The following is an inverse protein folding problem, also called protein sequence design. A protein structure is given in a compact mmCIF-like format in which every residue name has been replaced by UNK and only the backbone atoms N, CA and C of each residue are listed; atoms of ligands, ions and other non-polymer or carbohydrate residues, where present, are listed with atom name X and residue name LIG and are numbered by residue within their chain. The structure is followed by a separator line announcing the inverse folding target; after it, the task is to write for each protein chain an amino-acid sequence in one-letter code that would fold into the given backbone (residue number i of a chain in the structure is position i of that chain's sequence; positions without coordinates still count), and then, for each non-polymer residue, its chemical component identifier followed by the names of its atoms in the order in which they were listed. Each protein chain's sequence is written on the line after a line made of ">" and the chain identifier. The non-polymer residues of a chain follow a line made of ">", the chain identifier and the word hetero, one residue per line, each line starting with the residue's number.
data_IF_512534293623
#
_entry.id   IF_512534293623
#
_cell.length_a   1.000
_cell.length_b   1.000
_cell.length_c   1.000
_cell.angle_alpha   90.00
_cell.angle_beta   90.00
_cell.angle_gamma   90.00
#
_symmetry.space_group_name_H-M   'P 1'
#
loop_
_entity.id
_entity.type
_entity.pdbx_description
1 polymer ?
#
# COMPACT_ATOMS: atom_id res chain seq x y z
N UNK A 1 -20.23 13.27 19.76
CA UNK A 1 -20.56 13.21 18.07
C UNK A 1 -20.26 11.95 18.35
N UNK A 2 -20.47 10.96 17.52
CA UNK A 2 -20.29 10.12 16.74
C UNK A 2 -20.46 10.36 15.57
N UNK A 3 -18.87 10.12 14.82
CA UNK A 3 -19.25 9.94 13.33
C UNK A 3 -19.08 9.11 12.58
N UNK A 4 -20.10 8.66 12.22
CA UNK A 4 -20.72 6.90 11.38
C UNK A 4 -18.96 6.86 10.70
N UNK A 5 -18.13 5.82 11.00
CA UNK A 5 -16.89 5.19 9.67
C UNK A 5 -18.02 4.74 8.50
N UNK A 6 -18.04 4.94 7.72
CA UNK A 6 -18.10 4.26 6.58
C UNK A 6 -16.96 3.47 6.06
N UNK A 7 -17.22 1.75 6.41
CA UNK A 7 -16.68 1.31 6.04
C UNK A 7 -16.25 1.33 4.52
N UNK A 8 -14.86 1.78 3.81
CA UNK A 8 -14.30 1.79 2.79
C UNK A 8 -13.97 0.45 1.86
N UNK A 9 -14.05 0.56 0.89
CA UNK A 9 -14.46 -0.23 -0.16
C UNK A 9 -13.04 -1.38 0.07
N UNK A 10 -11.73 -1.06 0.47
CA UNK A 10 -10.68 -1.91 0.42
C UNK A 10 -10.86 -2.60 1.71
N UNK A 11 -11.74 -2.06 2.65
CA UNK A 11 -11.77 -2.26 4.15
C UNK A 11 -12.65 -3.91 3.88
N UNK A 12 -13.84 -3.64 2.92
CA UNK A 12 -14.88 -4.45 2.10
C UNK A 12 -14.33 -5.67 1.65
N UNK A 13 -13.47 -5.16 0.73
CA UNK A 13 -12.32 -6.37 -0.25
C UNK A 13 -11.80 -7.29 0.93
N UNK A 14 -11.44 -6.98 2.22
CA UNK A 14 -10.89 -7.62 2.72
C UNK A 14 -11.34 -8.78 3.53
N UNK A 15 -13.14 -8.29 3.49
CA UNK A 15 -14.38 -8.80 3.75
C UNK A 15 -15.71 -9.64 3.42
N UNK A 16 -14.80 -9.94 1.97
CA UNK A 16 -15.54 -10.31 1.00
C UNK A 16 -14.81 -11.14 0.33
N UNK A 17 -14.84 -12.68 0.10
CA UNK A 17 -14.94 -13.26 -0.51
C UNK A 17 -15.88 -14.20 -0.92
N UNK A 18 -16.66 -13.80 -2.37
CA UNK A 18 -17.76 -14.98 -3.17
C UNK A 18 -17.74 -14.90 -4.83
N UNK A 19 -17.63 -15.75 -4.98
CA UNK A 19 -17.76 -16.38 -6.43
C UNK A 19 -18.92 -15.86 -7.46
N UNK A 20 -18.52 -15.53 -8.49
CA UNK A 20 -19.27 -15.89 -9.93
C UNK A 20 -18.19 -15.59 -11.15
N UNK A 21 -17.67 -16.43 -12.27
CA UNK A 21 -18.54 -17.32 -12.98
C UNK A 21 -18.87 -16.58 -14.35
N UNK A 22 -18.33 -17.81 -15.04
CA UNK A 22 -18.14 -17.13 -16.96
C UNK A 22 -18.93 -16.57 -17.30
N UNK A 23 -18.46 -15.83 -18.97
CA UNK A 23 -18.86 -15.89 -19.91
C UNK A 23 -18.33 -15.15 -20.90
N UNK A 24 -18.44 -16.28 -21.69
CA UNK A 24 -16.77 -15.12 -22.84
C UNK A 24 -17.88 -15.18 -23.95
N UNK A 25 -17.57 -13.74 -24.35
CA UNK A 25 -17.88 -13.44 -25.96
C UNK A 25 -16.70 -12.85 -27.26
N UNK A 26 -16.19 -13.52 -27.63
CA UNK A 26 -15.43 -13.66 -28.61
C UNK A 26 -15.75 -12.04 -29.94
N UNK A 27 -14.41 -11.04 -29.87
CA UNK A 27 -14.64 -10.58 -30.94
C UNK A 27 -13.39 -9.92 -31.58
N UNK A 28 -13.35 -9.26 -32.87
CA UNK A 28 -12.52 -9.78 -33.86
C UNK A 28 -11.15 -8.51 -34.00
N UNK A 29 -10.37 -9.79 -34.51
CA UNK A 29 -8.96 -8.94 -35.12
C UNK A 29 -8.95 -8.10 -35.58
N UNK A 30 -8.10 -7.02 -35.11
CA UNK A 30 -7.57 -5.62 -35.74
C UNK A 30 -6.71 -5.53 -36.49
N UNK A 31 -6.24 -4.99 -37.30
CA UNK A 31 -5.26 -5.01 -38.47
C UNK A 31 -3.85 -4.83 -37.72
N UNK A 32 -2.73 -5.31 -38.36
CA UNK A 32 -1.34 -5.21 -37.81
C UNK A 32 -0.93 -3.80 -38.15
N UNK A 33 -0.51 -3.13 -36.91
CA UNK A 33 0.30 -1.81 -37.31
C UNK A 33 1.77 -2.13 -37.16
N UNK A 34 2.42 -0.87 -37.92
CA UNK A 34 3.93 -0.92 -38.03
C UNK A 34 4.36 -0.81 -36.92
N UNK A 35 5.80 -1.25 -36.81
CA UNK A 35 6.51 -1.46 -35.69
C UNK A 35 7.32 -0.32 -35.33
N UNK A 36 6.68 0.63 -34.30
CA UNK A 36 7.57 1.49 -33.69
C UNK A 36 8.76 1.13 -32.77
N UNK A 37 9.85 1.39 -33.27
CA UNK A 37 11.30 0.38 -32.42
C UNK A 37 11.07 2.14 -31.28
N UNK A 38 10.68 1.37 -30.28
CA UNK A 38 11.18 1.81 -28.92
C UNK A 38 12.25 2.50 -28.68
N UNK A 39 12.86 3.69 -28.85
CA UNK A 39 14.40 3.51 -28.69
C UNK A 39 14.02 3.24 -27.09
N UNK A 40 14.74 2.45 -26.48
CA UNK A 40 14.84 1.94 -25.25
C UNK A 40 16.28 3.06 -24.70
N UNK A 41 15.41 3.69 -23.36
CA UNK A 41 15.99 4.87 -22.59
C UNK A 41 17.36 4.02 -22.03
N UNK A 42 18.66 4.46 -21.93
CA UNK A 42 19.41 3.90 -21.45
C UNK A 42 19.04 4.24 -19.96
N UNK A 43 18.68 2.73 -19.14
CA UNK A 43 18.42 2.48 -17.78
C UNK A 43 19.42 3.38 -17.10
N UNK A 44 19.55 4.03 -16.64
CA UNK A 44 20.39 4.75 -15.83
C UNK A 44 20.36 3.68 -14.50
N UNK A 45 21.48 3.46 -13.95
CA UNK A 45 21.23 2.21 -12.54
C UNK A 45 20.62 3.12 -11.80
N UNK A 46 19.15 2.26 -11.29
CA UNK A 46 18.82 3.40 -10.51
C UNK A 46 19.22 2.79 -9.19
N UNK A 47 19.91 3.41 -8.01
CA UNK A 47 19.70 3.12 -7.02
C UNK A 47 19.00 2.17 -6.12
N UNK A 48 19.24 0.62 -5.88
CA UNK A 48 18.89 -0.05 -5.44
C UNK A 48 17.94 0.39 -3.91
N UNK A 49 18.89 1.39 -3.28
CA UNK A 49 18.43 2.15 -2.29
C UNK A 49 17.41 2.98 -1.99
N UNK A 50 17.03 3.60 -3.38
CA UNK A 50 16.33 5.04 -3.52
C UNK A 50 15.08 4.79 -4.10
N UNK A 51 13.64 4.37 -3.34
CA UNK A 51 12.12 4.56 -3.52
C UNK A 51 12.77 5.09 -5.61
N UNK A 52 12.12 4.74 -5.96
CA UNK A 52 12.17 4.88 -7.53
C UNK A 52 10.45 5.91 -7.78
N UNK A 53 10.66 6.65 -9.01
CA UNK A 53 9.03 7.55 -9.14
C UNK A 53 8.13 6.23 -9.45
N UNK A 54 8.35 5.00 -9.97
CA UNK A 54 7.39 3.89 -10.42
C UNK A 54 7.08 3.79 -8.93
N UNK A 55 7.78 3.34 -7.94
CA UNK A 55 6.98 2.86 -7.07
C UNK A 55 6.03 4.07 -6.11
N UNK A 56 6.75 5.63 -6.55
CA UNK A 56 5.88 6.66 -5.86
C UNK A 56 4.67 6.56 -6.72
N UNK A 57 4.11 6.81 -8.20
CA UNK A 57 3.15 6.04 -8.66
C UNK A 57 2.03 5.36 -8.58
N UNK A 58 2.37 3.55 -7.61
CA UNK A 58 1.70 3.00 -7.18
C UNK A 58 1.53 3.36 -5.77
N UNK A 59 2.37 4.15 -4.66
CA UNK A 59 1.70 3.95 -3.52
C UNK A 59 0.88 5.80 -3.36
N UNK A 60 0.60 6.46 -4.74
CA UNK A 60 0.18 7.90 -5.54
C UNK A 60 -1.35 7.30 -5.72
N UNK A 61 -1.50 5.78 -6.63
CA UNK A 61 -3.09 5.57 -6.26
C UNK A 61 -3.45 4.85 -5.38
N UNK A 62 -2.45 4.19 -4.88
CA UNK A 62 -3.79 3.77 -3.23
C UNK A 62 -3.50 4.91 -2.12
N UNK A 63 -3.19 6.21 -2.11
CA UNK A 63 -3.61 7.54 -1.64
C UNK A 63 -4.85 7.88 -2.25
N UNK A 64 -4.89 7.83 -3.76
CA UNK A 64 -5.65 8.61 -4.61
C UNK A 64 -6.92 8.29 -4.57
N UNK A 65 -7.05 6.69 -3.88
CA UNK A 65 -8.42 6.02 -4.00
C UNK A 65 -9.03 6.64 -2.79
N UNK A 66 -9.39 5.67 -1.88
CA UNK A 66 -10.87 5.62 -0.96
C UNK A 66 -10.06 7.03 0.00
N UNK A 67 -9.12 7.47 0.05
CA UNK A 67 -8.55 8.63 1.23
C UNK A 67 -9.17 9.93 0.31
N UNK A 68 -9.85 9.83 -0.65
CA UNK A 68 -10.57 11.05 -1.10
C UNK A 68 -11.09 12.02 -0.38
N UNK A 69 -12.24 11.33 0.45
CA UNK A 69 -12.69 12.27 1.78
C UNK A 69 -12.12 12.23 2.92
N UNK A 70 -10.76 12.50 3.19
CA UNK A 70 -10.15 12.70 3.86
C UNK A 70 -9.31 14.30 3.70
N UNK A 71 -9.13 14.87 5.37
CA UNK A 71 -8.60 16.31 5.03
C UNK A 71 -7.11 15.86 4.95
N UNK A 72 -6.49 14.49 5.47
CA UNK A 72 -5.04 14.14 5.01
C UNK A 72 -4.61 12.79 5.90
N UNK A 73 -3.45 12.38 5.73
CA UNK A 73 -2.91 11.40 6.24
C UNK A 73 -1.78 11.46 6.28
N UNK A 74 -1.65 11.20 7.63
CA UNK A 74 0.12 10.87 8.14
C UNK A 74 0.84 9.72 7.60
N UNK A 75 1.67 9.42 6.21
CA UNK A 75 2.71 8.66 6.04
C UNK A 75 3.85 8.18 6.97
N UNK A 76 4.20 7.38 7.29
CA UNK A 76 5.26 6.99 7.81
C UNK A 76 6.62 7.49 7.01
N UNK A 77 7.84 7.93 7.25
CA UNK A 77 8.78 8.50 6.09
C UNK A 77 9.98 7.19 6.00
N UNK A 78 9.30 6.14 6.62
CA UNK A 78 10.68 4.73 6.20
C UNK A 78 9.44 3.94 6.05
N UNK A 79 9.80 3.07 4.99
CA UNK A 79 9.13 1.98 4.61
C UNK A 79 9.14 0.90 5.69
N UNK A 80 7.86 -0.08 5.97
CA UNK A 80 8.14 -1.16 6.44
C UNK A 80 7.97 -2.11 6.15
N UNK A 81 8.47 -3.66 6.46
CA UNK A 81 7.83 -4.75 6.18
C UNK A 81 6.67 -5.87 7.50
N UNK A 82 6.10 -4.78 8.04
CA UNK A 82 5.90 -5.80 9.56
C UNK A 82 4.64 -6.74 9.27
N UNK A 83 4.15 -6.55 8.06
CA UNK A 83 3.69 -7.75 7.15
C UNK A 83 3.84 -8.84 6.86
N UNK A 84 4.83 -8.58 6.07
CA UNK A 84 5.81 -10.33 5.97
C UNK A 84 7.05 -11.07 6.52
N UNK A 85 6.86 -10.32 8.03
CA UNK A 85 8.02 -11.07 8.49
C UNK A 85 7.75 -12.79 8.88
N UNK A 86 6.64 -13.50 8.36
CA UNK A 86 6.35 -14.37 8.80
C UNK A 86 6.79 -15.53 7.99
N UNK A 87 8.38 -15.99 7.96
CA UNK A 87 8.66 -16.53 6.83
C UNK A 87 8.26 -18.27 6.40
N UNK A 88 7.24 -18.63 6.39
CA UNK A 88 6.46 -19.97 5.99
C UNK A 88 5.19 -19.64 4.95
N UNK A 89 5.06 -18.09 4.96
CA UNK A 89 3.91 -17.86 3.99
C UNK A 89 4.22 -17.49 2.43
N UNK A 90 5.35 -17.45 2.18
CA UNK A 90 5.80 -16.92 1.38
C UNK A 90 5.17 -17.31 -0.06
N UNK A 91 5.23 -18.61 -0.14
CA UNK A 91 4.67 -19.37 -1.22
C UNK A 91 3.14 -19.86 -1.43
N UNK A 92 2.48 -19.71 -0.17
CA UNK A 92 1.47 -19.42 0.07
C UNK A 92 0.47 -17.67 -0.27
N UNK A 93 1.20 -17.09 -0.12
CA UNK A 93 1.03 -15.37 -0.77
C UNK A 93 1.00 -15.11 -1.86
N UNK A 94 2.28 -16.14 -2.63
CA UNK A 94 2.59 -16.13 -4.22
C UNK A 94 1.24 -16.43 -4.90
N UNK A 95 1.02 -17.47 -4.56
CA UNK A 95 -0.15 -18.24 -4.94
C UNK A 95 -1.49 -17.30 -4.58
N UNK A 96 -1.87 -16.73 -3.56
CA UNK A 96 -2.94 -15.94 -3.27
C UNK A 96 -3.16 -14.91 -3.80
N UNK A 97 -1.75 -14.11 -4.49
CA UNK A 97 -2.02 -13.03 -5.03
C UNK A 97 -1.59 -13.52 -6.47
N UNK A 98 -1.54 -14.84 -7.13
CA UNK A 98 -1.43 -15.03 -8.49
C UNK A 98 -0.03 -14.01 -8.95
N UNK A 99 0.81 -14.35 -8.42
CA UNK A 99 2.65 -13.52 -8.90
C UNK A 99 3.23 -14.31 -8.99
N UNK A 100 4.51 -14.19 -9.47
CA UNK A 100 5.37 -15.66 -9.38
C UNK A 100 6.42 -15.22 -8.04
N UNK A 101 6.99 -16.66 -8.43
CA UNK A 101 8.14 -16.60 -7.26
C UNK A 101 9.13 -15.07 -7.46
N UNK A 102 9.52 -15.25 -8.49
CA UNK A 102 10.52 -14.14 -9.07
C UNK A 102 10.03 -12.54 -8.53
N UNK A 103 8.72 -12.83 -8.25
CA UNK A 103 8.05 -10.98 -7.78
C UNK A 103 8.12 -11.08 -6.14
N UNK A 104 8.21 -12.28 -5.65
CA UNK A 104 7.84 -12.43 -4.62
C UNK A 104 9.41 -12.24 -4.19
N UNK A 105 10.57 -13.17 -4.12
CA UNK A 105 11.87 -12.68 -4.29
C UNK A 105 12.24 -11.57 -4.14
N UNK A 106 11.90 -10.68 -4.90
CA UNK A 106 12.07 -8.96 -5.79
C UNK A 106 11.51 -8.39 -4.33
N UNK A 107 10.23 -8.62 -3.89
CA UNK A 107 9.86 -7.63 -2.87
C UNK A 107 10.34 -7.92 -1.63
N UNK A 108 10.72 -9.52 -1.16
CA UNK A 108 11.92 -10.08 0.08
C UNK A 108 12.93 -9.08 -0.31
N UNK A 109 13.74 -9.14 -1.19
CA UNK A 109 14.78 -8.45 -1.21
C UNK A 109 14.78 -6.77 -1.22
N UNK A 110 13.87 -6.19 -1.69
CA UNK A 110 13.40 -4.93 -1.32
C UNK A 110 13.33 -4.45 0.06
N UNK A 111 12.75 -5.65 0.09
CA UNK A 111 12.03 -5.19 1.89
C UNK A 111 13.01 -5.54 3.13
N UNK A 112 14.33 -6.03 2.55
CA UNK A 112 15.36 -6.58 3.60
C UNK A 112 15.63 -5.52 4.50
N UNK A 113 15.49 -4.36 4.22
CA UNK A 113 15.72 -2.82 5.28
C UNK A 113 14.56 -2.03 4.64
N UNK A 114 14.30 -1.13 6.06
CA UNK A 114 13.67 0.17 5.59
C UNK A 114 14.44 0.96 4.75
N UNK A 115 13.36 1.88 3.88
CA UNK A 115 14.13 2.79 3.04
C UNK A 115 13.33 3.97 3.02
N UNK A 116 13.66 5.80 3.35
CA UNK A 116 13.67 6.30 3.35
C UNK A 116 12.43 6.90 1.91
N UNK A 117 11.28 7.46 2.89
CA UNK A 117 9.99 7.83 1.97
C UNK A 117 10.12 9.39 2.16
N UNK A 118 10.40 10.02 1.09
CA UNK A 118 10.11 11.38 0.45
C UNK A 118 8.66 11.38 0.59
N UNK A 119 8.64 13.11 0.29
CA UNK A 119 6.70 13.74 -0.21
C UNK A 119 6.83 13.70 -1.56
N UNK A 120 6.79 12.60 -2.26
CA UNK A 120 6.85 13.07 -3.96
C UNK A 120 5.62 12.41 -4.45
N UNK A 121 4.75 11.89 -3.25
CA UNK A 121 3.43 11.43 -3.85
C UNK A 121 2.90 12.53 -4.45
N UNK A 122 1.58 11.90 -5.94
CA UNK A 122 0.89 13.19 -6.54
C UNK A 122 -0.18 13.88 -5.85
N UNK A 123 -0.15 13.32 -4.24
CA UNK A 123 -1.33 14.02 -3.21
C UNK A 123 -0.85 14.89 -2.58
N UNK A 124 0.81 15.36 -2.38
CA UNK A 124 1.09 15.55 -1.62
C UNK A 124 0.49 16.68 -0.59
N UNK A 125 -0.34 17.63 -0.97
CA UNK A 125 -1.10 18.77 -0.30
C UNK A 125 -2.02 17.74 0.82
N UNK A 126 -2.26 16.36 0.51
CA UNK A 126 -3.14 15.94 1.75
C UNK A 126 -1.91 14.67 2.84
N UNK A 127 -0.72 14.83 2.28
CA UNK A 127 -0.09 13.70 2.92
C UNK A 127 1.03 14.63 3.86
N UNK A 128 0.84 14.15 5.08
CA UNK A 128 2.45 14.79 6.35
C UNK A 128 3.27 13.62 6.34
N UNK A 129 4.42 13.82 6.49
CA UNK A 129 5.18 12.76 6.44
C UNK A 129 5.64 12.78 8.15
N UNK A 130 5.45 11.55 8.55
CA UNK A 130 6.19 11.36 9.95
C UNK A 130 7.08 10.55 10.05
N UNK A 131 8.28 10.73 11.03
CA UNK A 131 9.84 9.59 11.34
C UNK A 131 9.34 8.81 11.73
N UNK A 132 9.91 7.92 12.17
CA UNK A 132 9.44 6.43 12.96
C UNK A 132 9.60 6.91 14.38
N UNK A 133 11.24 7.69 14.58
CA UNK A 133 11.24 7.95 16.06
C UNK A 133 9.84 8.82 16.59
N UNK A 134 9.36 9.67 15.82
CA UNK A 134 8.08 10.41 16.40
C UNK A 134 7.19 9.79 16.46
N UNK A 135 6.61 9.01 15.44
CA UNK A 135 5.29 8.08 15.97
C UNK A 135 5.58 7.06 16.57
N UNK A 136 6.93 6.30 17.28
CA UNK A 136 6.98 5.98 18.72
C UNK A 136 6.71 6.16 19.83
N UNK A 137 7.50 7.90 20.08
CA UNK A 137 7.16 8.73 21.16
C UNK A 137 5.46 8.60 21.13
N UNK A 138 4.65 8.91 20.40
CA UNK A 138 3.37 9.33 20.01
C UNK A 138 2.83 7.87 20.70
N UNK A 139 3.19 7.19 20.51
CA UNK A 139 2.23 5.50 20.62
C UNK A 139 3.04 4.92 21.77
N UNK A 140 4.17 4.88 22.22
CA UNK A 140 4.64 4.38 23.28
C UNK A 140 4.48 5.06 24.42
N UNK A 141 4.02 6.76 24.66
CA UNK A 141 3.38 6.94 25.77
C UNK A 141 2.40 6.52 26.41
N UNK A 142 2.85 6.25 27.94
CA UNK A 142 1.68 5.24 29.02
C UNK A 142 0.55 6.09 28.26
N UNK A 143 -0.41 5.48 28.53
CA UNK A 143 -2.29 6.04 28.78
C UNK A 143 -1.94 6.35 29.94
N UNK A 144 -3.08 7.56 29.93
CA UNK A 144 -3.55 8.56 31.12
C UNK A 144 -4.28 7.57 31.43
N UNK A 145 -5.12 6.56 31.49
CA UNK A 145 -5.62 5.74 31.70
C UNK A 145 -5.95 4.61 30.87
N UNK A 146 -5.32 3.43 31.76
CA UNK A 146 -4.65 2.19 31.56
C UNK A 146 -5.67 1.00 30.66
N UNK A 147 -6.82 1.50 30.70
CA UNK A 147 -8.11 0.51 30.06
C UNK A 147 -8.76 1.21 28.55
N UNK A 148 -8.54 2.35 28.12
CA UNK A 148 -9.64 3.10 26.83
C UNK A 148 -8.21 2.70 26.06
N UNK A 149 -9.06 1.53 24.95
CA UNK A 149 -8.19 1.05 23.75
C UNK A 149 -7.27 2.21 23.03
N UNK A 150 -8.42 3.89 23.09
CA UNK A 150 -8.15 4.59 22.05
C UNK A 150 -7.40 5.69 22.95
N UNK A 151 -6.49 5.43 24.04
CA UNK A 151 -5.54 5.94 24.70
C UNK A 151 -4.13 6.97 23.97
N UNK A 152 -3.73 5.31 23.67
CA UNK A 152 -2.49 5.43 22.49
C UNK A 152 -2.51 6.33 21.83
N UNK A 153 -3.96 6.54 21.18
CA UNK A 153 -4.16 7.48 19.98
C UNK A 153 -4.10 8.80 20.30
N UNK A 154 -4.24 9.35 21.42
CA UNK A 154 -4.44 10.87 22.01
C UNK A 154 -3.16 11.72 21.53
N UNK A 155 -1.91 11.00 22.14
CA UNK A 155 -0.66 11.85 21.33
C UNK A 155 -1.02 11.92 20.35
N UNK A 156 -1.28 10.96 19.18
CA UNK A 156 -1.14 11.23 17.45
C UNK A 156 -2.31 12.51 17.20
N UNK A 157 -3.39 12.47 18.24
CA UNK A 157 -4.69 13.24 17.78
C UNK A 157 -4.31 14.54 18.04
N UNK A 158 -3.44 14.75 19.35
CA UNK A 158 -2.84 15.94 19.47
C UNK A 158 -2.37 16.76 18.12
N UNK A 159 -1.44 15.69 18.11
CA UNK A 159 -0.13 16.03 17.42
C UNK A 159 -0.24 16.83 15.55
N UNK A 160 -1.12 15.67 15.33
CA UNK A 160 -1.90 15.67 14.06
C UNK A 160 -3.65 15.42 13.78
N UNK A 161 -3.89 16.84 14.61
CA UNK A 161 -5.36 17.34 14.53
C UNK A 161 -6.15 17.47 12.81
N UNK A 162 -7.14 16.26 12.61
CA UNK A 162 -7.92 15.94 11.30
C UNK A 162 -7.15 14.79 10.65
N UNK A 163 -5.73 14.72 10.96
CA UNK A 163 -5.48 13.57 10.19
C UNK A 163 -6.88 11.95 10.33
N UNK A 164 -6.78 11.44 9.46
CA UNK A 164 -7.20 9.91 9.76
C UNK A 164 -6.57 8.93 10.18
N UNK A 165 -5.27 9.07 10.27
CA UNK A 165 -4.70 7.67 10.85
C UNK A 165 -3.08 7.87 10.12
N UNK A 166 -2.59 6.84 10.55
CA UNK A 166 -1.04 6.62 10.03
C UNK A 166 -1.17 5.11 8.91
N UNK A 167 0.02 5.71 7.74
CA UNK A 167 -0.14 4.74 6.72
C UNK A 167 1.27 4.72 6.68
N UNK A 168 1.72 3.16 6.43
CA UNK A 168 2.83 2.66 6.26
C UNK A 168 3.34 1.90 5.09
N UNK A 169 3.99 1.96 3.96
CA UNK A 169 4.63 1.17 2.98
C UNK A 169 5.55 -0.32 3.27
N UNK A 170 5.46 -0.71 2.55
CA UNK A 170 6.69 -1.71 1.92
C UNK A 170 7.20 -0.85 1.11
N UNK A 171 8.47 -1.24 0.29
CA UNK A 171 9.33 -1.20 -1.09
C UNK A 171 7.84 -1.79 -1.99
N UNK A 172 8.13 -1.64 -3.02
CA UNK A 172 7.39 -2.17 -3.97
C UNK A 172 8.24 -2.96 -5.42
N UNK A 173 7.67 -4.37 -5.72
CA UNK A 173 7.95 -5.14 -5.91
C UNK A 173 7.13 -4.82 -7.70
N UNK A 174 7.69 -5.41 -8.77
CA UNK A 174 6.58 -4.91 -9.96
C UNK A 174 7.29 -6.71 -10.72
N UNK A 175 6.65 -6.96 -11.65
CA UNK A 175 7.17 -8.20 -12.81
C UNK A 175 7.46 -7.60 -13.94
N UNK A 176 8.79 -8.22 -14.34
CA UNK A 176 8.87 -7.63 -15.59
C UNK A 176 8.34 -6.99 -16.68
N UNK A 177 7.19 -7.46 -16.82
CA UNK A 177 6.19 -6.57 -17.36
C UNK A 177 5.88 -5.48 -17.39
N UNK A 178 6.67 -4.93 -15.90
CA UNK A 178 5.92 -3.38 -15.52
C UNK A 178 4.85 -3.33 -14.92
N UNK A 179 3.80 -4.19 -15.77
CA UNK A 179 2.24 -3.94 -15.40
C UNK A 179 1.36 -4.47 -14.39
N UNK A 180 2.66 -5.22 -13.09
CA UNK A 180 1.69 -5.85 -12.12
C UNK A 180 2.94 -5.02 -11.06
N UNK A 181 2.31 -4.60 -9.84
CA UNK A 181 3.21 -4.68 -9.14
C UNK A 181 2.62 -5.05 -7.63
N UNK A 182 3.37 -5.35 -6.44
CA UNK A 182 2.96 -5.71 -4.82
C UNK A 182 3.29 -5.09 -4.35
N UNK A 183 2.74 -4.63 -3.25
CA UNK A 183 3.11 -3.53 -2.29
C UNK A 183 1.99 -4.06 -0.68
N UNK A 184 2.41 -3.66 0.21
CA UNK A 184 2.11 -4.20 1.45
C UNK A 184 1.74 -2.88 2.03
N UNK A 185 0.61 -2.61 2.56
CA UNK A 185 0.36 -1.27 3.39
C UNK A 185 -0.61 -2.16 4.69
N UNK A 186 0.11 -0.96 5.51
CA UNK A 186 -1.13 -0.99 6.69
C UNK A 186 -1.59 0.34 6.78
N UNK A 187 -2.76 0.89 7.76
CA UNK A 187 -3.41 1.86 8.14
C UNK A 187 -3.70 1.62 9.33
N UNK A 188 -3.55 2.83 10.21
CA UNK A 188 -4.01 2.67 11.79
C UNK A 188 -5.06 3.42 11.97
N UNK A 189 -6.06 3.93 12.60
CA UNK A 189 -6.88 4.98 12.86
C UNK A 189 -7.48 5.05 14.26
N UNK A 190 -6.91 3.78 15.39
CA UNK A 190 -7.97 4.14 16.62
C UNK A 190 -7.92 2.68 17.12
N UNK A 191 -8.34 2.41 18.14
CA UNK A 191 -8.17 1.16 18.93
C UNK A 191 -8.58 -0.18 17.82
N UNK A 192 -10.12 -0.09 17.33
CA UNK A 192 -10.02 -1.39 16.53
C UNK A 192 -10.24 -0.70 14.98
N UNK A 193 -9.55 0.36 14.65
CA UNK A 193 -9.77 0.86 13.40
C UNK A 193 -8.53 0.13 12.32
N UNK A 194 -7.80 -0.78 12.59
CA UNK A 194 -6.37 -1.05 12.42
C UNK A 194 -6.91 -2.22 11.26
N UNK A 195 -6.14 -2.05 10.06
CA UNK A 195 -5.72 -2.93 9.07
C UNK A 195 -4.51 -3.14 8.44
N UNK A 196 -4.32 -4.44 8.00
CA UNK A 196 -3.09 -4.16 7.20
C UNK A 196 -2.96 -5.54 6.35
N UNK A 197 -1.93 -5.36 4.80
CA UNK A 197 -2.57 -6.20 4.33
C UNK A 197 -1.18 -6.23 3.23
N UNK A 198 -1.23 -7.10 2.26
CA UNK A 198 -0.65 -7.57 0.71
C UNK A 198 -1.23 -7.26 -0.44
N UNK A 199 -0.84 -6.32 -1.14
CA UNK A 199 -1.71 -5.95 -2.41
C UNK A 199 -0.95 -6.76 -3.93
N UNK A 200 -1.73 -6.64 -4.51
CA UNK A 200 -1.36 -7.31 -6.04
C UNK A 200 -2.11 -6.16 -6.48
N UNK A 201 -1.26 -5.18 -7.04
CA UNK A 201 -1.83 -3.74 -8.15
C UNK A 201 -1.61 -4.26 -9.49
N UNK A 202 -2.32 -3.88 -11.03
CA UNK A 202 -2.73 -4.53 -12.08
C UNK A 202 -2.36 -2.67 -12.62
N UNK A 203 -1.66 -2.17 -13.43
CA UNK A 203 -1.81 -1.30 -14.45
C UNK A 203 -2.72 -1.15 -15.95
N UNK A 204 -4.10 -0.48 -15.77
CA UNK A 204 -4.85 -0.83 -16.26
C UNK A 204 -5.02 0.53 -16.63
N UNK A 205 -5.29 0.89 -18.44
CA UNK A 205 -5.79 2.46 -19.04
C UNK A 205 -4.42 3.51 -18.65
N UNK A 206 -2.55 2.72 -18.25
CA UNK A 206 -2.08 3.93 -17.46
C UNK A 206 -2.35 4.08 -15.45
N UNK A 207 -3.51 3.62 -14.99
CA UNK A 207 -3.35 3.70 -13.25
C UNK A 207 -3.15 2.27 -12.87
N UNK A 208 -2.82 2.69 -11.90
CA UNK A 208 -2.51 1.11 -10.80
C UNK A 208 -3.76 1.34 -10.22
N UNK A 209 -4.47 0.01 -10.10
CA UNK A 209 -5.54 -0.78 -9.68
C UNK A 209 -4.88 -1.94 -8.75
N UNK A 210 -5.58 -1.45 -7.21
CA UNK A 210 -5.67 -3.13 -6.40
C UNK A 210 -6.65 -4.27 -7.27
N UNK A 211 -6.03 -5.32 -7.70
CA UNK A 211 -6.81 -6.70 -8.27
C UNK A 211 -6.85 -7.54 -7.38
N UNK A 212 -6.01 -7.85 -6.58
CA UNK A 212 -5.90 -8.87 -5.41
C UNK A 212 -5.92 -8.09 -4.42
N UNK A 213 -6.41 -8.72 -3.08
CA UNK A 213 -5.40 -8.13 -1.82
C UNK A 213 -5.27 -9.62 -0.90
N UNK A 214 -4.74 -9.74 -0.26
CA UNK A 214 -4.53 -10.47 0.96
C UNK A 214 -4.19 -10.18 2.73
N UNK A 215 -5.71 -10.18 2.96
CA UNK A 215 -5.74 -9.44 4.80
C UNK A 215 -4.44 -10.59 5.64
N UNK A 216 -3.81 -9.45 6.20
CA UNK A 216 -2.76 -10.19 7.31
C UNK A 216 -3.41 -9.98 8.39
N UNK A 217 -4.03 -9.09 8.63
CA UNK A 217 -4.42 -8.50 9.72
C UNK A 217 -5.57 -7.39 9.97
N UNK A 218 -6.36 -7.29 10.85
CA UNK A 218 -7.25 -6.49 11.14
C UNK A 218 -7.52 -6.50 12.71
N UNK A 219 -7.67 -5.15 13.31
CA UNK A 219 -8.01 -4.93 14.87
C UNK A 219 -9.47 -4.82 14.85
#
# INVERSE_FOLDING_TARGET
>A
MIIPVRRRAWFAALLLIASAGVSACARPEPASNPRVTSSAVPAARVDPDTVTAAEYEVYSALLGGDWRDTSYVVVEDETEDRAMRVGRERMKRAGELGVSDSVIADYDRLNARNHRLHNAFASRERVRMAGPRELNALFSAQPAVPDEIDSRWLGFRARYPGATGVVRFSRVAFADSGNTAIVSVSHGCGGLCGAGGLLRMERRDGVWKVTTATAQWIS
#
